data_IF_880689579592
#
_entry.id   IF_880689579592
#
_cell.length_a   1.000
_cell.length_b   1.000
_cell.length_c   1.000
_cell.angle_alpha   90.00
_cell.angle_beta   90.00
_cell.angle_gamma   90.00
#
_symmetry.space_group_name_H-M   'P 1'
#
loop_
_entity.id
_entity.type
_entity.pdbx_description
1 polymer ?
#
# COMPACT_ATOMS: atom_id res chain seq x y z
N UNK A 1 7.52 7.68 -9.22
CA UNK A 1 5.77 7.63 -9.41
C UNK A 1 5.36 5.88 -9.94
N UNK A 2 4.52 5.37 -9.67
CA UNK A 2 3.57 3.76 -9.48
C UNK A 2 4.35 3.63 -11.00
N UNK A 3 5.08 1.97 -11.21
CA UNK A 3 5.00 1.45 -12.43
C UNK A 3 4.31 0.90 -13.05
N UNK A 4 2.78 0.64 -12.03
CA UNK A 4 1.82 -0.50 -12.64
C UNK A 4 0.54 0.54 -12.94
N UNK A 5 -0.36 -0.07 -13.98
CA UNK A 5 -2.03 0.98 -14.05
C UNK A 5 -2.50 0.57 -12.96
N UNK A 6 -3.57 1.38 -12.80
CA UNK A 6 -4.52 1.18 -11.30
C UNK A 6 -5.11 2.81 -12.39
N UNK A 7 -6.93 2.23 -11.54
CA UNK A 7 -7.57 3.20 -11.40
C UNK A 7 -8.15 3.59 -9.58
N UNK A 8 -8.66 4.89 -9.85
CA UNK A 8 -8.77 5.06 -8.10
C UNK A 8 -10.42 5.21 -8.51
N UNK A 9 -10.79 4.75 -7.38
CA UNK A 9 -12.63 4.70 -7.35
C UNK A 9 -13.08 5.25 -5.61
N UNK A 10 -13.57 6.16 -5.31
CA UNK A 10 -14.37 6.88 -4.44
C UNK A 10 -15.62 6.06 -4.06
N UNK A 11 -15.31 5.38 -2.80
CA UNK A 11 -16.24 4.46 -2.36
C UNK A 11 -16.83 5.91 -0.78
N UNK A 12 -17.98 6.29 -0.85
CA UNK A 12 -18.85 7.43 -1.07
C UNK A 12 -19.75 6.56 0.62
N UNK A 13 -19.97 5.47 0.72
CA UNK A 13 -20.86 4.86 2.02
C UNK A 13 -19.72 4.51 2.84
N UNK A 14 -18.45 4.21 2.16
CA UNK A 14 -17.36 3.89 3.89
C UNK A 14 -16.45 5.08 3.96
N UNK A 15 -16.42 6.24 2.85
CA UNK A 15 -15.30 7.19 2.86
C UNK A 15 -14.24 6.99 2.69
N UNK A 16 -13.76 5.89 1.88
CA UNK A 16 -12.67 5.52 1.22
C UNK A 16 -12.07 5.46 -0.35
N UNK A 17 -10.88 5.12 -0.27
CA UNK A 17 -10.21 5.32 -1.53
C UNK A 17 -9.77 3.80 -2.09
N UNK A 18 -10.04 3.26 -2.74
CA UNK A 18 -9.71 1.82 -3.64
C UNK A 18 -8.66 2.29 -5.05
N UNK A 19 -7.46 1.69 -4.61
CA UNK A 19 -6.71 1.35 -6.06
C UNK A 19 -6.78 0.15 -6.16
N UNK A 20 -7.57 0.42 -7.82
CA UNK A 20 -7.96 -1.05 -8.35
C UNK A 20 -6.75 -1.37 -9.61
N UNK A 21 -5.44 -2.57 -9.04
CA UNK A 21 -4.41 -2.44 -9.84
C UNK A 21 -5.16 -4.19 -10.71
N UNK A 22 -6.12 -4.75 -10.55
CA UNK A 22 -6.94 -5.57 -11.39
C UNK A 22 -6.89 -5.17 -12.82
N UNK A 23 -6.86 -4.08 -13.44
CA UNK A 23 -6.89 -3.66 -14.41
C UNK A 23 -5.07 -4.29 -15.38
N UNK A 24 -4.74 -3.84 -15.06
CA UNK A 24 -3.10 -4.37 -14.96
C UNK A 24 -2.79 -5.81 -15.72
N UNK A 25 -2.19 -6.47 -16.40
CA UNK A 25 -2.66 -7.37 -16.83
C UNK A 25 -1.03 -7.97 -16.84
N UNK A 26 0.02 -6.71 -16.52
CA UNK A 26 1.48 -7.19 -16.13
C UNK A 26 1.51 -7.89 -14.57
N UNK A 27 0.17 -7.43 -13.67
CA UNK A 27 0.29 -8.21 -12.32
C UNK A 27 -0.64 -8.99 -12.50
N UNK A 28 -0.14 -10.48 -12.19
CA UNK A 28 -1.25 -11.36 -11.42
C UNK A 28 -1.57 -11.35 -10.71
N UNK A 29 -2.82 -11.41 -10.32
CA UNK A 29 -3.73 -11.35 -9.23
C UNK A 29 -3.64 -9.80 -8.88
N UNK A 30 -3.11 -8.90 -9.18
CA UNK A 30 -3.00 -7.32 -9.25
C UNK A 30 -4.47 -6.76 -8.24
N UNK A 31 -5.43 -7.25 -7.90
CA UNK A 31 -6.67 -7.17 -7.01
C UNK A 31 -6.05 -7.35 -5.25
N UNK A 32 -5.26 -8.42 -5.13
CA UNK A 32 -4.85 -8.22 -3.71
C UNK A 32 -4.18 -7.22 -3.26
N UNK A 33 -3.47 -6.40 -4.19
CA UNK A 33 -2.74 -5.20 -3.89
C UNK A 33 -3.54 -3.89 -3.62
N UNK A 34 -4.59 -4.20 -3.91
CA UNK A 34 -6.08 -3.45 -3.48
C UNK A 34 -6.35 -3.86 -2.28
N UNK A 35 -6.84 -5.51 -2.39
CA UNK A 35 -7.34 -5.51 -0.76
C UNK A 35 -6.11 -5.47 0.51
N UNK A 36 -5.15 -5.47 0.27
CA UNK A 36 -4.20 -5.28 1.28
C UNK A 36 -4.19 -3.89 1.72
N UNK A 37 -4.51 -2.48 0.99
CA UNK A 37 -4.70 -1.33 1.32
C UNK A 37 -6.01 -0.46 1.90
N UNK A 38 -6.86 -1.48 2.53
CA UNK A 38 -8.32 -1.83 3.20
C UNK A 38 -8.25 -0.82 4.61
N UNK A 39 -8.98 -0.10 4.57
CA UNK A 39 -8.94 1.09 5.81
C UNK A 39 -9.31 -0.07 6.91
N UNK A 40 -9.79 -1.40 6.95
CA UNK A 40 -9.45 -2.33 8.10
C UNK A 40 -8.34 -2.47 8.22
N UNK A 41 -7.12 -2.41 6.92
CA UNK A 41 -5.83 -2.13 7.60
C UNK A 41 -5.07 -1.46 8.19
N UNK A 42 -4.91 -0.75 7.40
CA UNK A 42 -4.58 0.58 7.26
C UNK A 42 -5.64 1.94 8.05
N UNK A 43 -6.16 2.02 9.41
CA UNK A 43 -6.71 2.42 9.87
C UNK A 43 -6.89 3.70 10.63
N UNK A 44 -5.35 4.10 10.82
CA UNK A 44 -4.81 5.03 11.29
C UNK A 44 -3.60 5.61 10.32
N UNK A 45 -3.36 6.67 10.66
CA UNK A 45 -2.12 7.14 9.89
C UNK A 45 -0.86 6.74 10.78
N UNK A 46 -1.18 6.33 12.59
CA UNK A 46 -0.03 5.49 12.94
C UNK A 46 0.58 4.15 12.53
N UNK A 47 -0.37 3.20 11.95
CA UNK A 47 -0.35 2.53 11.85
C UNK A 47 0.68 2.52 10.23
N UNK A 48 0.07 2.94 9.30
CA UNK A 48 0.63 3.58 8.26
C UNK A 48 2.18 3.69 8.34
N UNK A 49 2.59 4.67 9.31
CA UNK A 49 3.91 4.82 9.74
C UNK A 49 4.85 3.83 9.84
N UNK A 50 4.36 3.06 10.76
CA UNK A 50 4.93 1.49 11.50
C UNK A 50 5.01 0.46 10.07
N UNK A 51 4.30 0.29 9.17
CA UNK A 51 4.03 -0.31 7.91
C UNK A 51 5.84 0.12 7.13
N UNK A 52 5.35 1.75 6.63
CA UNK A 52 6.57 2.11 5.60
C UNK A 52 7.87 2.19 6.39
N UNK A 53 7.54 2.40 8.07
CA UNK A 53 8.74 2.38 9.04
C UNK A 53 9.61 0.93 8.44
N UNK A 54 8.61 -0.38 8.27
CA UNK A 54 8.89 -1.40 8.48
C UNK A 54 10.07 -1.86 7.08
N UNK A 55 8.85 -1.26 6.01
CA UNK A 55 9.47 -1.69 4.94
C UNK A 55 10.93 -0.80 4.64
N UNK A 56 11.07 0.33 4.72
CA UNK A 56 12.42 1.34 4.59
C UNK A 56 13.32 0.92 5.06
N UNK A 57 13.50 0.11 6.23
CA UNK A 57 14.11 -0.74 7.17
C UNK A 57 15.02 -2.06 6.57
N UNK A 58 13.62 -3.02 6.02
CA UNK A 58 14.32 -3.60 5.00
C UNK A 58 14.69 -3.35 3.35
N UNK A 59 14.47 -2.03 2.90
CA UNK A 59 15.17 -1.51 1.86
C UNK A 59 16.42 -1.45 1.73
N UNK A 60 16.94 -0.64 3.19
CA UNK A 60 18.06 -0.46 3.76
C UNK A 60 18.79 -1.37 4.05
N UNK A 61 18.20 -2.48 3.72
CA UNK A 61 19.44 -4.05 4.21
C UNK A 61 19.19 -3.98 5.90
N UNK A 62 18.59 -3.32 6.91
CA UNK A 62 19.22 -3.57 8.40
C UNK A 62 18.12 -4.76 8.32
N UNK A 63 17.26 -5.07 7.77
CA UNK A 63 16.82 -6.80 8.16
C UNK A 63 16.65 -7.23 6.64
N UNK A 64 16.31 -8.58 6.75
CA UNK A 64 16.22 -9.46 5.46
C UNK A 64 14.98 -10.07 5.11
N UNK A 65 13.64 -9.94 6.41
CA UNK A 65 12.41 -10.01 6.17
C UNK A 65 11.38 -8.87 6.58
N UNK A 66 10.16 -9.14 6.03
CA UNK A 66 9.40 -7.86 6.60
C UNK A 66 8.32 -9.10 6.40
N UNK A 67 7.34 -9.19 7.94
CA UNK A 67 6.14 -9.54 7.57
C UNK A 67 5.20 -8.55 8.18
N UNK A 68 4.07 -7.81 7.05
CA UNK A 68 2.88 -7.39 7.62
C UNK A 68 1.79 -7.62 7.34
N UNK A 69 0.67 -7.45 8.07
CA UNK A 69 -0.52 -7.84 8.35
C UNK A 69 -1.73 -7.40 7.60
N UNK A 70 -2.05 -8.31 6.47
CA UNK A 70 -3.33 -7.76 6.08
C UNK A 70 -4.65 -8.82 6.23
N UNK A 71 -5.96 -8.04 6.61
CA UNK A 71 -7.09 -8.46 6.73
C UNK A 71 -7.57 -10.19 6.00
N UNK A 72 -6.93 -10.32 4.89
CA UNK A 72 -7.28 -11.18 4.00
C UNK A 72 -6.11 -12.03 3.08
N UNK A 73 -4.78 -11.16 3.85
CA UNK A 73 -3.72 -11.52 3.04
C UNK A 73 -2.58 -11.91 3.94
N UNK A 74 -1.67 -13.13 3.49
CA UNK A 74 -0.65 -12.40 3.59
C UNK A 74 0.59 -11.78 3.31
N UNK A 75 1.24 -11.12 3.69
CA UNK A 75 2.62 -9.81 3.24
C UNK A 75 3.43 -10.66 3.84
N UNK A 76 4.47 -10.53 2.12
CA UNK A 76 5.65 -11.25 2.71
C UNK A 76 6.99 -10.38 1.72
N UNK A 77 7.72 -9.34 2.39
CA UNK A 77 8.50 -8.49 1.63
C UNK A 77 10.19 -8.93 2.12
N UNK A 78 10.88 -9.16 0.96
CA UNK A 78 12.37 -9.16 1.24
C UNK A 78 12.51 -7.59 -0.08
N UNK A 79 14.02 -7.72 0.00
CA UNK A 79 14.63 -6.67 -0.44
C UNK A 79 14.17 -6.00 -1.78
N UNK A 80 13.62 -7.41 -2.53
CA UNK A 80 13.57 -7.04 -3.89
C UNK A 80 11.91 -6.91 -4.03
N UNK A 81 11.41 -7.99 -3.43
CA UNK A 81 10.11 -8.40 -3.98
C UNK A 81 8.80 -8.29 -2.30
N UNK A 82 7.48 -8.06 -2.59
CA UNK A 82 6.79 -8.07 -1.76
C UNK A 82 5.75 -9.15 -2.69
N UNK A 83 5.23 -10.23 -1.92
CA UNK A 83 4.35 -11.15 -2.11
C UNK A 83 3.08 -11.34 -1.18
N UNK A 84 2.02 -10.65 -1.98
CA UNK A 84 1.01 -11.09 -1.26
C UNK A 84 0.03 -12.28 -1.29
N UNK A 85 -0.58 -12.90 -0.58
CA UNK A 85 -1.30 -14.13 -0.69
C UNK A 85 -2.53 -14.66 -0.09
N UNK A 86 -3.91 -14.53 -1.13
CA UNK A 86 -4.91 -15.07 -0.37
C UNK A 86 -4.85 -16.32 0.34
N UNK A 87 -5.31 -16.02 1.62
CA UNK A 87 -5.54 -16.84 2.63
C UNK A 87 -6.83 -17.52 2.55
N UNK A 88 -7.95 -17.34 1.78
CA UNK A 88 -9.20 -18.34 1.57
C UNK A 88 -9.30 -18.73 0.07
N UNK A 89 -7.90 -18.29 -0.83
CA UNK A 89 -7.89 -19.31 -1.74
C UNK A 89 -7.68 -21.32 -1.65
N UNK A 90 -8.45 -21.92 -2.18
CA UNK A 90 -7.88 -22.96 -2.10
C UNK A 90 -6.73 -23.59 -2.93
N UNK A 91 -6.54 -24.53 -1.65
CA UNK A 91 -4.63 -25.00 -2.08
C UNK A 91 -4.32 -25.37 -3.00
N UNK A 92 -5.34 -25.64 -3.98
CA UNK A 92 -5.06 -25.94 -5.96
C UNK A 92 -5.15 -24.76 -6.59
N UNK A 93 -5.49 -23.49 -6.21
CA UNK A 93 -5.94 -22.35 -6.71
C UNK A 93 -4.40 -21.66 -7.72
N UNK A 94 -3.99 -22.32 -8.48
CA UNK A 94 -2.29 -21.01 -8.74
C UNK A 94 -2.85 -19.62 -8.90
N UNK A 95 -4.10 -18.96 -8.61
CA UNK A 95 -4.42 -17.45 -8.85
C UNK A 95 -4.46 -16.89 -7.65
N UNK A 96 -3.80 -17.65 -6.55
CA UNK A 96 -3.79 -17.40 -5.19
C UNK A 96 -2.67 -15.83 -4.65
N UNK A 97 -2.08 -15.72 -5.63
CA UNK A 97 -0.62 -15.11 -5.10
C UNK A 97 -0.31 -13.67 -5.97
N UNK A 98 -0.13 -12.71 -5.40
CA UNK A 98 0.35 -11.67 -6.59
C UNK A 98 2.02 -10.57 -5.82
N UNK A 99 2.66 -10.51 -6.85
CA UNK A 99 4.06 -10.77 -6.93
C UNK A 99 4.09 -9.23 -6.97
N UNK A 100 4.98 -8.01 -6.65
CA UNK A 100 5.42 -6.89 -7.14
C UNK A 100 6.54 -6.70 -6.55
N UNK A 101 7.37 -5.61 -6.66
CA UNK A 101 8.64 -5.00 -6.38
C UNK A 101 8.44 -4.41 -4.77
N UNK A 102 9.79 -4.55 -3.76
CA UNK A 102 9.10 -4.29 -2.77
C UNK A 102 9.18 -2.28 -2.65
N UNK A 103 9.55 -1.53 -3.41
CA UNK A 103 9.57 -0.24 -3.37
C UNK A 103 8.83 0.21 -4.38
N UNK A 104 8.33 -0.63 -5.27
CA UNK A 104 6.91 -0.20 -5.56
C UNK A 104 5.67 -0.13 -4.50
N UNK A 105 6.18 -1.29 -4.08
CA UNK A 105 4.48 -1.61 -2.70
C UNK A 105 4.77 -0.37 -1.68
N UNK A 106 5.90 0.39 -1.78
CA UNK A 106 5.87 1.31 -1.01
C UNK A 106 5.43 2.47 -1.03
N UNK A 107 5.50 2.79 -2.70
CA UNK A 107 4.64 3.95 -3.35
C UNK A 107 3.15 3.60 -3.31
N UNK A 108 2.87 2.45 -3.39
CA UNK A 108 1.23 2.48 -3.54
C UNK A 108 1.27 2.80 -2.28
N UNK A 109 1.37 1.96 -0.85
CA UNK A 109 1.02 2.57 0.43
C UNK A 109 0.72 4.10 -0.05
N UNK A 110 1.94 4.39 -0.19
CA UNK A 110 1.92 6.06 0.10
C UNK A 110 0.92 7.16 -0.35
N UNK A 111 0.87 6.39 -2.30
CA UNK A 111 -0.21 6.97 -2.75
C UNK A 111 -1.90 6.59 -2.26
N UNK A 112 -2.18 5.81 -2.42
CA UNK A 112 -3.28 5.20 -1.37
C UNK A 112 -3.10 6.04 0.05
N UNK A 113 -2.53 6.11 1.00
CA UNK A 113 -3.01 6.62 1.95
C UNK A 113 -3.55 8.51 1.60
N UNK A 114 -2.13 8.95 0.58
CA UNK A 114 -2.53 9.86 0.54
C UNK A 114 -3.87 10.63 -0.24
N UNK A 115 -4.53 10.47 -1.14
CA UNK A 115 -5.47 9.74 -1.42
C UNK A 115 -6.59 9.64 -0.58
N UNK A 116 -7.04 8.47 0.45
CA UNK A 116 -7.38 8.15 1.30
C UNK A 116 -7.76 9.70 2.42
N UNK A 117 -6.63 10.06 3.04
CA UNK A 117 -6.59 11.43 3.78
C UNK A 117 -7.64 12.46 3.14
N UNK A 118 -6.75 12.59 2.02
CA UNK A 118 -7.32 13.97 1.11
C UNK A 118 -8.44 13.31 1.42
N UNK A 119 -9.65 12.27 0.84
CA UNK A 119 -10.72 12.06 0.50
C UNK A 119 -11.62 12.49 2.05
N UNK A 120 -10.96 11.74 3.06
CA UNK A 120 -11.40 11.78 4.47
C UNK A 120 -12.15 13.40 4.84
N UNK A 121 -10.79 14.14 4.76
CA UNK A 121 -11.04 15.39 4.95
C UNK A 121 -12.48 16.32 3.91
N UNK A 122 -12.22 15.89 2.96
CA UNK A 122 -13.36 16.59 1.65
C UNK A 122 -14.76 15.61 2.06
N UNK A 123 -14.98 14.87 2.47
CA UNK A 123 -16.10 13.96 3.15
C UNK A 123 -16.20 14.88 4.76
N UNK A 124 -15.46 15.57 4.92
CA UNK A 124 -15.43 16.27 6.61
C UNK A 124 -15.12 15.02 7.72
N UNK A 125 -14.61 13.93 7.44
CA UNK A 125 -14.53 12.86 8.32
C UNK A 125 -13.01 12.64 9.63
N UNK A 126 -12.38 13.50 8.15
CA UNK A 126 -11.15 13.76 9.73
C UNK A 126 -11.06 15.66 9.37
N UNK A 127 -10.14 16.19 10.06
CA UNK A 127 -9.95 17.68 10.25
C UNK A 127 -8.76 18.31 8.96
N UNK A 128 -9.11 19.03 8.26
CA UNK A 128 -8.14 19.67 7.33
C UNK A 128 -6.54 19.33 7.78
N UNK A 129 -6.77 20.38 9.25
CA UNK A 129 -4.84 20.52 9.28
C UNK A 129 -4.48 19.18 9.97
N UNK A 130 -5.61 18.12 10.38
CA UNK A 130 -4.90 16.24 10.51
C UNK A 130 -4.33 15.64 8.95
N UNK A 131 -5.38 16.14 8.16
CA UNK A 131 -4.99 15.78 6.66
C UNK A 131 -3.93 16.24 5.85
N UNK A 132 -3.46 17.41 6.20
CA UNK A 132 -2.53 18.29 5.62
C UNK A 132 -1.03 18.01 6.28
N UNK A 133 -0.88 17.58 7.60
CA UNK A 133 0.39 16.91 8.65
C UNK A 133 -0.27 15.25 7.55
N UNK A 134 -0.92 14.92 7.83
CA UNK A 134 -0.35 13.57 6.97
C UNK A 134 -0.20 13.77 5.34
N UNK A 135 -0.37 13.85 4.49
CA UNK A 135 0.04 14.79 3.40
C UNK A 135 1.16 15.10 3.12
N UNK A 136 1.92 16.11 4.17
CA UNK A 136 3.17 16.62 4.26
C UNK A 136 3.97 15.50 4.55
N UNK A 137 4.18 14.51 5.66
CA UNK A 137 4.87 13.32 5.86
C UNK A 137 4.82 12.09 4.96
N UNK A 138 3.78 12.19 4.14
CA UNK A 138 3.57 11.61 2.99
C UNK A 138 4.59 11.68 1.74
N UNK A 139 4.01 13.22 1.50
CA UNK A 139 5.36 13.89 0.46
C UNK A 139 7.21 13.90 0.50
N UNK A 140 7.40 14.08 2.07
CA UNK A 140 8.36 13.66 2.34
C UNK A 140 9.38 12.35 2.63
N UNK A 141 8.06 11.54 2.41
CA UNK A 141 8.46 10.01 2.24
C UNK A 141 8.67 9.89 1.23
N UNK A 142 7.53 10.16 0.13
CA UNK A 142 7.97 9.89 -1.08
C UNK A 142 9.10 10.57 -1.33
N UNK A 143 9.97 11.24 -1.41
CA UNK A 143 11.13 12.25 -1.43
C UNK A 143 12.51 11.40 -0.87
N UNK A 144 12.17 10.54 -0.03
CA UNK A 144 13.12 9.82 0.83
C UNK A 144 13.24 8.65 -0.21
N UNK A 145 11.98 8.04 -0.60
CA UNK A 145 12.14 6.63 -1.55
C UNK A 145 12.74 6.97 -3.19
N UNK A 146 12.45 8.17 -3.66
CA UNK A 146 13.59 9.04 -4.77
C UNK A 146 15.64 8.24 -4.69
N UNK A 147 15.67 8.44 -3.64
CA UNK A 147 16.95 7.99 -3.29
C UNK A 147 17.43 6.68 -2.88
N UNK A 148 16.03 4.98 -2.88
CA UNK A 148 16.14 4.38 -3.49
C UNK A 148 16.68 3.72 -4.93
N UNK A 149 15.50 4.70 -5.48
CA UNK A 149 15.56 4.64 -7.28
C UNK A 149 16.59 4.75 -8.03
N UNK A 150 18.09 5.21 -7.22
CA UNK A 150 18.74 6.09 -8.08
C UNK A 150 19.99 5.29 -7.38
N UNK A 151 19.67 4.17 -6.50
CA UNK A 151 20.89 2.70 -6.17
C UNK A 151 20.83 1.49 -7.17
#
# INVERSE_FOLDING_TARGET
MIKYLYTTEYKEDFNEVILDFGIDQSLKNGYLISNSLGSDVFGDFATIKEEIRGLLTLLEGKVTLYEGGGNVNLIKSDKHFTTLEDIFAEEDEEDSICKIETLEYVKIILVWAKENFQYKSQRGVILREEAELVVDWINKKCVELYEFESQ
#
